data_IF_073845558589
#
_entry.id   IF_073845558589
#
_cell.length_a   1.000
_cell.length_b   1.000
_cell.length_c   1.000
_cell.angle_alpha   90.00
_cell.angle_beta   90.00
_cell.angle_gamma   90.00
#
_symmetry.space_group_name_H-M   'P 1'
#
loop_
_entity.id
_entity.type
_entity.pdbx_description
1 polymer ?
#
# COMPACT_ATOMS: atom_id res chain seq x y z
N UNK A 1 6.14 -40.53 3.85
CA UNK A 1 6.34 -40.55 5.43
C UNK A 1 5.89 -38.97 5.69
N UNK A 2 4.33 -38.58 6.69
CA UNK A 2 4.09 -37.72 6.86
C UNK A 2 3.50 -37.53 8.07
N UNK A 3 3.86 -35.83 8.67
CA UNK A 3 3.60 -35.60 10.13
C UNK A 3 2.23 -36.01 10.21
N UNK A 4 1.51 -36.38 11.76
CA UNK A 4 0.12 -36.34 12.22
C UNK A 4 -0.26 -34.52 12.82
N UNK A 5 -0.94 -34.26 12.85
CA UNK A 5 -1.93 -32.64 13.56
C UNK A 5 -1.20 -32.47 14.51
N UNK A 6 -0.84 -33.90 15.37
CA UNK A 6 -0.51 -33.87 17.17
C UNK A 6 0.61 -33.00 16.90
N UNK A 7 2.01 -33.77 15.76
CA UNK A 7 3.15 -33.19 15.41
C UNK A 7 3.46 -31.59 14.90
N UNK A 8 2.39 -31.69 14.10
CA UNK A 8 2.20 -30.44 13.53
C UNK A 8 2.12 -29.29 14.61
N UNK A 9 0.82 -29.76 15.27
CA UNK A 9 0.99 -28.53 16.52
C UNK A 9 1.88 -28.61 17.37
N UNK A 10 2.50 -29.40 17.98
CA UNK A 10 3.98 -29.20 18.43
C UNK A 10 4.94 -28.35 17.98
N UNK A 11 5.42 -28.22 16.74
CA UNK A 11 6.09 -28.22 15.73
C UNK A 11 5.52 -25.91 16.14
N UNK A 12 4.45 -26.16 15.49
CA UNK A 12 3.54 -24.82 15.86
C UNK A 12 3.90 -23.79 17.26
N UNK A 13 3.64 -24.89 17.86
CA UNK A 13 3.89 -23.99 19.84
C UNK A 13 5.34 -23.51 19.31
N UNK A 14 6.06 -24.33 19.11
CA UNK A 14 7.80 -24.25 18.84
C UNK A 14 8.33 -23.20 18.45
N UNK A 15 7.73 -23.40 17.53
CA UNK A 15 7.79 -21.80 16.02
C UNK A 15 7.35 -20.74 16.67
N UNK A 16 6.46 -20.23 17.14
CA UNK A 16 5.66 -19.42 17.89
C UNK A 16 6.71 -18.80 19.70
N UNK A 17 7.10 -19.81 20.11
CA UNK A 17 7.61 -19.60 21.04
C UNK A 17 8.80 -19.13 20.85
N UNK A 18 9.45 -19.58 19.72
CA UNK A 18 10.77 -19.48 19.06
C UNK A 18 10.55 -16.98 18.54
N UNK A 19 9.97 -17.41 17.59
CA UNK A 19 9.39 -15.97 17.07
C UNK A 19 8.96 -14.68 18.26
N UNK A 20 8.20 -15.18 19.12
CA UNK A 20 7.93 -14.50 20.54
C UNK A 20 9.37 -14.48 21.01
N UNK A 21 10.49 -15.21 21.61
CA UNK A 21 11.85 -14.97 21.84
C UNK A 21 12.15 -13.93 21.25
N UNK A 22 12.68 -14.00 20.13
CA UNK A 22 13.67 -12.76 18.68
C UNK A 22 12.78 -11.81 18.56
N UNK A 23 11.75 -11.97 18.66
CA UNK A 23 10.85 -10.67 17.76
C UNK A 23 10.70 -10.12 16.47
N UNK A 24 11.34 -11.71 16.30
CA UNK A 24 11.43 -11.52 14.53
C UNK A 24 11.10 -13.17 13.82
N UNK A 25 10.70 -13.24 13.34
CA UNK A 25 10.59 -14.49 11.60
C UNK A 25 12.09 -14.83 11.79
N UNK A 26 11.83 -16.33 12.55
CA UNK A 26 12.89 -17.51 12.33
C UNK A 26 12.67 -18.95 11.83
N UNK A 27 13.77 -19.25 11.02
CA UNK A 27 14.10 -20.45 10.11
C UNK A 27 14.74 -21.19 11.40
N UNK A 28 13.69 -22.12 11.24
CA UNK A 28 14.08 -22.84 12.72
C UNK A 28 14.20 -24.61 11.68
N UNK A 29 15.65 -25.29 12.02
CA UNK A 29 15.36 -26.97 12.01
C UNK A 29 15.13 -27.62 13.70
N UNK A 30 14.42 -28.59 13.20
CA UNK A 30 13.87 -29.41 14.15
C UNK A 30 13.57 -31.05 13.82
N UNK A 31 13.63 -32.01 15.00
CA UNK A 31 13.66 -33.22 14.70
C UNK A 31 12.65 -33.63 16.00
N UNK A 32 11.89 -35.20 15.15
CA UNK A 32 11.77 -36.03 16.46
C UNK A 32 12.77 -36.77 16.83
N UNK A 33 13.00 -37.33 18.21
CA UNK A 33 13.66 -38.38 18.85
C UNK A 33 12.80 -39.01 19.89
N UNK A 34 12.50 -40.54 20.02
CA UNK A 34 11.53 -41.08 20.94
C UNK A 34 10.23 -40.76 20.78
N UNK A 35 9.25 -39.90 20.01
CA UNK A 35 8.35 -39.14 20.31
C UNK A 35 8.85 -37.44 21.05
N UNK A 36 9.77 -37.21 20.90
CA UNK A 36 9.58 -35.69 21.74
C UNK A 36 10.80 -34.97 20.69
N UNK A 37 10.01 -33.69 20.88
CA UNK A 37 10.50 -32.43 19.73
C UNK A 37 11.71 -31.80 20.04
N UNK A 38 12.77 -32.16 19.09
CA UNK A 38 14.06 -30.83 19.74
C UNK A 38 14.25 -30.31 18.41
N UNK A 39 14.58 -28.76 19.13
CA UNK A 39 15.12 -27.67 18.38
C UNK A 39 16.76 -28.03 18.33
N UNK A 40 17.13 -27.77 16.85
CA UNK A 40 18.48 -27.74 16.60
C UNK A 40 19.30 -26.84 15.99
N UNK A 41 18.41 -25.80 15.19
CA UNK A 41 18.70 -24.50 14.73
C UNK A 41 17.95 -23.50 14.94
N UNK A 42 18.05 -22.27 15.20
CA UNK A 42 17.47 -21.43 14.95
C UNK A 42 18.29 -19.98 14.35
N UNK A 43 16.93 -19.30 13.06
CA UNK A 43 18.22 -18.25 12.69
C UNK A 43 17.07 -17.65 12.16
N UNK A 44 17.64 -16.02 12.28
CA UNK A 44 16.82 -14.45 11.54
C UNK A 44 16.54 -15.21 10.09
N UNK A 45 15.08 -14.95 9.56
CA UNK A 45 14.67 -14.85 7.76
C UNK A 45 15.35 -13.23 7.63
N UNK A 46 16.60 -13.68 6.83
CA UNK A 46 17.16 -11.95 6.43
C UNK A 46 16.95 -11.78 5.28
N UNK A 47 16.17 -12.59 4.38
CA UNK A 47 14.87 -11.96 3.19
C UNK A 47 13.42 -11.24 3.69
N UNK A 48 13.25 -11.27 4.92
CA UNK A 48 12.03 -11.44 5.05
C UNK A 48 12.26 -9.45 5.36
N UNK A 49 11.54 -8.47 4.46
CA UNK A 49 11.44 -7.17 4.30
C UNK A 49 9.85 -6.69 4.78
N UNK A 50 9.91 -6.81 6.16
CA UNK A 50 8.78 -6.10 6.99
C UNK A 50 7.72 -5.08 6.13
N UNK A 51 6.26 -5.25 6.30
CA UNK A 51 5.62 -4.30 5.56
C UNK A 51 5.74 -3.15 6.97
N UNK A 52 5.94 -1.45 6.86
CA UNK A 52 5.67 -0.77 7.64
C UNK A 52 4.76 -0.77 8.89
N UNK A 53 5.02 -0.47 9.95
CA UNK A 53 3.93 -0.26 11.24
C UNK A 53 2.90 0.01 10.74
N UNK A 54 2.79 1.41 9.98
CA UNK A 54 2.06 1.82 9.63
C UNK A 54 0.84 1.28 8.29
N UNK A 55 1.34 0.43 7.71
CA UNK A 55 0.64 -0.04 6.69
C UNK A 55 0.16 -2.01 7.25
N UNK A 56 0.42 -2.24 8.41
CA UNK A 56 -0.01 -3.41 9.00
C UNK A 56 -1.75 -3.15 9.52
N UNK A 57 -2.30 -3.98 9.55
CA UNK A 57 -3.69 -4.69 10.11
C UNK A 57 -3.46 -5.20 11.10
N UNK A 58 -4.32 -4.63 12.32
CA UNK A 58 -4.32 -6.25 13.13
C UNK A 58 -5.35 -6.98 12.97
N UNK A 59 -5.89 -8.31 13.72
CA UNK A 59 -6.46 -9.42 13.34
C UNK A 59 -7.61 -8.75 13.64
N UNK A 60 -8.63 -8.90 12.39
CA UNK A 60 -10.48 -8.97 12.91
C UNK A 60 -10.36 -7.61 12.36
N UNK A 61 -9.80 -6.70 11.86
CA UNK A 61 -9.61 -5.14 11.50
C UNK A 61 -9.54 -5.42 9.71
N UNK A 62 -10.17 -4.16 9.06
CA UNK A 62 -10.03 -4.53 7.49
C UNK A 62 -8.92 -4.26 7.05
N UNK A 63 -9.20 -4.89 6.01
CA UNK A 63 -7.92 -5.23 5.46
C UNK A 63 -7.69 -4.12 4.76
N UNK A 64 -6.34 -3.76 4.42
CA UNK A 64 -5.66 -2.93 2.91
C UNK A 64 -4.69 -3.50 2.42
N UNK A 65 -4.76 -3.51 0.82
CA UNK A 65 -4.16 -3.58 -0.34
C UNK A 65 -3.14 -2.69 -0.68
N UNK A 66 -2.16 -2.61 -0.62
CA UNK A 66 -1.25 -1.49 -1.27
C UNK A 66 -0.22 -1.93 -2.19
N UNK A 67 -0.23 -1.06 -2.96
CA UNK A 67 0.73 -1.72 -4.75
C UNK A 67 2.06 -0.68 -4.36
N UNK A 68 3.39 -1.09 -4.36
CA UNK A 68 4.26 -0.37 -4.52
C UNK A 68 4.50 -0.04 -6.01
N UNK A 69 4.39 1.65 -6.26
CA UNK A 69 4.26 2.35 -7.67
C UNK A 69 6.03 2.45 -7.86
N UNK A 70 6.69 2.70 -6.88
CA UNK A 70 8.32 2.93 -7.20
C UNK A 70 8.57 1.61 -8.27
N UNK A 71 8.27 0.53 -7.58
CA UNK A 71 8.70 -0.67 -8.42
C UNK A 71 7.62 -1.26 -9.57
N UNK A 72 6.12 -1.31 -9.43
CA UNK A 72 5.53 -1.65 -10.66
C UNK A 72 5.03 -0.53 -11.99
N UNK A 73 5.50 0.17 -11.44
CA UNK A 73 5.24 1.86 -12.48
C UNK A 73 6.72 2.37 -13.00
N UNK A 74 7.76 2.47 -12.38
CA UNK A 74 9.43 3.18 -12.50
C UNK A 74 10.24 1.99 -12.72
N UNK A 75 9.61 1.08 -11.99
CA UNK A 75 11.00 -0.44 -12.27
C UNK A 75 11.96 -0.28 -11.55
N UNK A 76 11.99 0.36 -10.21
CA UNK A 76 13.17 0.87 -9.40
C UNK A 76 12.65 -0.20 -8.49
N UNK A 77 13.83 -1.08 -8.67
CA UNK A 77 13.79 -2.29 -7.38
C UNK A 77 14.18 -1.65 -6.29
N UNK A 78 15.14 -1.03 -6.05
CA UNK A 78 15.68 -0.47 -4.29
C UNK A 78 15.33 0.61 -4.75
N UNK A 79 14.95 0.94 -2.30
CA UNK A 79 14.73 2.17 -2.16
C UNK A 79 15.03 3.35 -2.62
N UNK A 80 14.55 4.41 -3.02
CA UNK A 80 14.85 6.04 -3.57
C UNK A 80 15.83 6.42 -2.21
N UNK A 81 16.24 7.14 -1.63
CA UNK A 81 16.46 7.99 -0.53
C UNK A 81 15.43 8.76 0.16
N UNK A 82 15.59 8.35 1.17
CA UNK A 82 14.05 8.66 2.23
C UNK A 82 14.32 10.65 1.82
N UNK A 83 15.21 11.25 1.84
CA UNK A 83 15.33 12.23 1.23
C UNK A 83 14.63 12.65 -0.24
N UNK A 84 15.10 11.70 -1.00
CA UNK A 84 14.37 11.92 -2.60
C UNK A 84 12.64 11.99 -2.60
N UNK A 85 12.73 10.73 -1.88
CA UNK A 85 10.93 10.47 -1.24
C UNK A 85 10.31 11.66 -1.08
N UNK A 86 10.74 12.14 0.14
CA UNK A 86 10.16 13.36 1.19
C UNK A 86 10.06 14.46 -0.05
N UNK A 87 11.36 15.10 -0.79
CA UNK A 87 10.94 15.44 -1.81
C UNK A 87 9.64 16.09 -3.06
N UNK A 88 9.60 14.61 -3.62
CA UNK A 88 8.96 14.16 -3.95
C UNK A 88 7.34 13.89 -3.58
N UNK A 89 7.43 13.78 -2.13
CA UNK A 89 6.00 13.99 -1.71
C UNK A 89 5.76 15.50 -1.57
N UNK A 90 6.52 16.62 -1.25
CA UNK A 90 6.38 17.80 -1.21
C UNK A 90 6.04 18.61 -2.79
N UNK A 91 6.56 17.82 -3.77
CA UNK A 91 5.54 18.02 -5.21
C UNK A 91 4.68 17.36 -5.43
N UNK A 92 4.12 16.02 -5.11
CA UNK A 92 2.94 15.41 -5.24
C UNK A 92 2.03 16.79 -4.37
N UNK A 93 1.84 17.20 -2.95
CA UNK A 93 1.34 17.39 -2.16
C UNK A 93 0.95 19.24 -3.11
N UNK A 94 2.05 19.57 -3.51
CA UNK A 94 1.07 21.35 -4.36
C UNK A 94 0.32 20.49 -5.21
N UNK A 95 0.94 19.58 -6.44
CA UNK A 95 0.49 18.95 -7.36
C UNK A 95 -0.97 18.44 -7.16
N UNK A 96 -0.96 17.88 -6.07
CA UNK A 96 -2.69 17.01 -5.20
C UNK A 96 -3.44 18.02 -5.11
N UNK A 97 -3.05 19.62 -3.99
CA UNK A 97 -3.69 20.44 -3.98
C UNK A 97 -4.03 20.94 -5.26
N UNK A 98 -3.85 21.45 -6.05
CA UNK A 98 -4.47 21.96 -7.49
C UNK A 98 -5.19 21.60 -8.36
N UNK A 99 -4.92 20.11 -8.37
CA UNK A 99 -5.95 19.07 -9.31
C UNK A 99 -6.97 18.77 -8.08
N UNK A 100 -7.17 18.33 -7.05
CA UNK A 100 -7.82 17.44 -6.34
C UNK A 100 -8.53 18.50 -5.03
N UNK A 101 -8.13 19.80 -4.90
CA UNK A 101 -8.90 20.91 -3.69
C UNK A 101 -8.11 20.41 -2.49
N UNK A 102 -7.04 19.28 -2.27
CA UNK A 102 -6.54 19.01 -1.27
C UNK A 102 -5.85 17.97 -1.28
N UNK A 103 -4.23 18.25 -0.53
CA UNK A 103 -3.45 17.25 -0.44
C UNK A 103 -3.11 15.97 0.99
N UNK A 104 -4.32 16.33 1.89
CA UNK A 104 -4.81 15.30 2.81
C UNK A 104 -4.91 14.20 2.38
N UNK A 105 -5.28 13.39 1.00
CA UNK A 105 -5.25 12.05 0.41
C UNK A 105 -3.96 11.45 0.41
N UNK A 106 -2.85 12.23 0.78
CA UNK A 106 -1.18 11.79 0.55
C UNK A 106 -1.19 10.66 1.58
N UNK A 107 -1.63 10.09 2.14
CA UNK A 107 -1.83 9.43 3.57
C UNK A 107 -1.88 8.22 3.90
N UNK A 108 -1.68 7.11 4.26
CA UNK A 108 -1.62 5.58 4.52
C UNK A 108 -3.22 5.23 4.26
N UNK A 109 -4.21 5.99 5.08
CA UNK A 109 -5.31 5.85 5.21
C UNK A 109 -6.01 6.79 3.44
N UNK A 110 -5.01 7.32 2.68
CA UNK A 110 -5.60 8.35 2.14
C UNK A 110 -5.44 7.57 0.21
N UNK A 111 -5.14 7.70 -0.15
CA UNK A 111 -4.76 7.39 -1.62
C UNK A 111 -3.97 7.08 -2.46
N UNK A 112 -2.53 7.86 -1.58
CA UNK A 112 -1.83 7.28 -1.60
C UNK A 112 -0.41 7.94 -0.90
N UNK A 113 0.90 7.23 -0.87
CA UNK A 113 1.83 7.70 0.33
C UNK A 113 3.32 7.23 -0.06
N UNK A 114 4.37 7.91 0.45
CA UNK A 114 5.37 7.22 0.17
C UNK A 114 5.73 7.09 1.63
N UNK A 115 6.50 5.46 1.92
CA UNK A 115 7.11 5.12 3.36
C UNK A 115 8.53 4.13 2.81
N UNK A 116 9.65 4.54 3.83
CA UNK A 116 10.66 3.74 3.71
C UNK A 116 11.46 3.54 2.65
N UNK A 117 11.31 4.88 1.54
CA UNK A 117 11.76 5.15 0.28
C UNK A 117 11.02 4.31 -0.90
N UNK A 118 9.75 4.10 -0.71
CA UNK A 118 9.57 3.56 -1.93
C UNK A 118 7.59 4.47 -1.73
N UNK A 119 6.96 4.59 -3.46
CA UNK A 119 5.42 5.57 -3.00
C UNK A 119 4.57 4.31 -3.35
N UNK A 120 3.77 4.22 -2.61
CA UNK A 120 2.80 3.39 -2.65
C UNK A 120 1.03 4.14 -2.99
N UNK A 121 0.42 3.18 -3.84
CA UNK A 121 -1.23 3.38 -3.54
C UNK A 121 -1.61 2.18 -2.68
N UNK A 122 -2.51 3.36 -2.29
CA UNK A 122 -3.68 2.30 -1.53
C UNK A 122 -5.15 2.21 -2.54
N UNK A 123 -5.10 0.93 -3.13
CA UNK A 123 -5.47 0.16 -3.55
C UNK A 123 -6.96 -0.02 -3.45
N UNK A 124 -7.18 -0.77 -2.21
CA UNK A 124 -8.79 -0.55 -1.41
C UNK A 124 -9.43 0.57 -1.55
N UNK A 125 -9.01 1.95 -1.26
CA UNK A 125 -9.42 3.03 -1.31
C UNK A 125 -9.03 3.48 -2.22
N UNK A 126 -8.78 3.47 -3.51
CA UNK A 126 -8.85 3.45 -5.06
C UNK A 126 -9.78 2.95 -5.93
N UNK A 127 -10.52 1.65 -5.33
CA UNK A 127 -11.60 0.74 -5.89
C UNK A 127 -12.25 1.13 -5.45
N UNK A 128 -12.64 1.63 -4.11
CA UNK A 128 -13.69 1.95 -3.36
C UNK A 128 -14.41 3.95 -3.93
N UNK A 129 -13.21 4.27 -4.13
CA UNK A 129 -13.79 5.93 -4.74
C UNK A 129 -14.05 5.84 -6.01
N UNK A 130 -13.40 4.97 -6.90
CA UNK A 130 -13.67 4.76 -8.26
C UNK A 130 -14.69 3.90 -9.06
N UNK A 131 -14.37 2.91 -7.82
CA UNK A 131 -15.15 1.42 -8.95
C UNK A 131 -13.87 0.86 -9.52
N UNK A 132 -14.24 -0.81 -9.09
CA UNK A 132 -13.25 -1.80 -9.15
C UNK A 132 -12.95 -2.15 -10.73
N UNK A 133 -13.70 -1.83 -11.25
CA UNK A 133 -13.49 -2.01 -13.21
C UNK A 133 -12.61 -1.04 -13.68
N UNK A 134 -13.62 0.38 -13.20
CA UNK A 134 -12.22 1.76 -13.83
C UNK A 134 -10.89 1.33 -13.14
N UNK A 135 -10.93 0.95 -11.91
CA UNK A 135 -9.54 1.25 -11.67
C UNK A 135 -8.65 -0.16 -12.51
N UNK A 136 -8.94 -1.07 -12.30
CA UNK A 136 -8.72 -2.57 -12.95
C UNK A 136 -8.22 -2.13 -14.40
N UNK A 137 -8.77 -1.20 -15.34
CA UNK A 137 -8.51 -1.00 -16.47
C UNK A 137 -7.73 0.01 -16.48
N UNK A 138 -7.26 1.10 -15.47
CA UNK A 138 -6.13 2.52 -15.47
C UNK A 138 -5.12 1.24 -15.43
N UNK A 139 -4.91 -0.17 -14.35
CA UNK A 139 -3.49 -0.24 -13.71
C UNK A 139 -3.65 -1.29 -15.08
N UNK A 140 -4.19 -2.01 -15.70
CA UNK A 140 -3.93 -3.11 -17.23
C UNK A 140 -3.24 -2.39 -17.99
N UNK A 141 -3.61 -0.84 -18.06
CA UNK A 141 -2.31 -0.47 -18.88
C UNK A 141 -1.00 -0.19 -18.44
N UNK A 142 -0.78 -0.39 -17.36
CA UNK A 142 0.50 0.11 -16.75
C UNK A 142 1.16 -1.49 -16.10
N UNK A 143 0.29 -2.17 -15.85
CA UNK A 143 0.94 -3.81 -15.21
C UNK A 143 -0.56 -4.44 -15.77
N UNK A 144 0.06 -5.42 -15.99
CA UNK A 144 -1.42 -6.51 -16.51
C UNK A 144 -1.00 -7.79 -15.16
N UNK A 145 0.00 -8.07 -14.79
CA UNK A 145 -0.22 -8.75 -13.64
C UNK A 145 -0.62 -8.32 -12.10
N UNK A 146 -0.60 -6.75 -12.13
CA UNK A 146 -1.31 -6.19 -10.40
C UNK A 146 -2.45 -6.14 -11.12
N UNK A 147 -3.12 -5.70 -12.76
CA UNK A 147 -4.55 -5.76 -12.73
C UNK A 147 -5.13 -6.89 -12.80
N UNK A 148 -4.27 -8.13 -12.61
CA UNK A 148 -5.13 -9.64 -12.73
C UNK A 148 -5.01 -10.11 -11.51
N UNK A 149 -4.64 -10.05 -10.38
CA UNK A 149 -4.31 -9.70 -9.04
C UNK A 149 -5.56 -9.07 -8.53
N UNK A 150 -5.61 -7.14 -8.62
CA UNK A 150 -6.81 -6.60 -8.12
C UNK A 150 -8.04 -7.13 -8.50
N UNK A 151 -8.58 -7.55 -9.71
CA UNK A 151 -9.41 -8.05 -10.60
C UNK A 151 -9.78 -9.14 -9.64
N UNK A 152 -8.92 -10.07 -9.15
CA UNK A 152 -9.45 -11.15 -8.32
C UNK A 152 -9.32 -11.25 -6.85
N UNK A 153 -9.23 -9.98 -6.45
CA UNK A 153 -8.66 -9.67 -5.27
C UNK A 153 -10.19 -9.55 -4.30
N UNK A 154 -10.12 -10.27 -3.19
CA UNK A 154 -11.03 -10.61 -1.92
C UNK A 154 -12.51 -9.32 -1.63
N UNK A 155 -13.37 -9.10 -1.36
CA UNK A 155 -13.51 -8.46 -0.92
C UNK A 155 -13.74 -7.76 0.91
N UNK A 156 -12.91 -8.37 1.19
CA UNK A 156 -12.47 -8.33 2.47
C UNK A 156 -11.70 -6.87 2.48
N UNK A 157 -11.15 -6.84 1.11
CA UNK A 157 -10.32 -5.74 1.14
C UNK A 157 -10.44 -4.19 0.48
N UNK A 158 -12.11 -4.54 0.17
CA UNK A 158 -12.46 -3.31 0.30
C UNK A 158 -13.46 -2.74 1.27
N UNK A 159 -12.75 -1.45 1.54
CA UNK A 159 -13.89 -0.96 3.16
C UNK A 159 -15.04 -0.96 2.40
N UNK A 160 -15.86 -1.05 3.70
CA UNK A 160 -16.99 -0.79 3.82
C UNK A 160 -17.95 0.64 3.39
N UNK A 161 -17.06 1.75 4.33
CA UNK A 161 -17.23 3.04 3.80
C UNK A 161 -15.86 3.72 3.68
N UNK A 162 -16.55 4.81 3.46
CA UNK A 162 -15.07 5.43 2.20
C UNK A 162 -14.50 6.34 3.96
N UNK A 163 -13.18 6.03 3.67
CA UNK A 163 -12.66 6.75 4.74
C UNK A 163 -12.85 8.19 4.88
N UNK A 164 -12.46 9.34 6.19
CA UNK A 164 -13.16 10.17 6.24
C UNK A 164 -12.20 11.48 5.49
N UNK A 165 -11.34 10.77 5.35
CA UNK A 165 -10.25 11.96 4.22
C UNK A 165 -10.63 12.12 2.93
N UNK A 166 -11.39 10.70 2.39
CA UNK A 166 -11.68 10.51 1.31
C UNK A 166 -13.10 10.97 0.05
N UNK A 167 -13.69 11.61 1.51
CA UNK A 167 -14.75 12.01 1.96
C UNK A 167 -15.29 13.44 1.12
N UNK A 168 -16.33 13.91 -0.22
CA UNK A 168 -15.95 14.78 -1.02
C UNK A 168 -14.94 14.95 -1.67
N UNK A 169 -14.28 14.51 -2.15
CA UNK A 169 -13.07 14.11 -2.80
C UNK A 169 -13.51 14.43 -4.55
N UNK A 170 -14.58 13.65 -4.77
CA UNK A 170 -15.15 13.43 -6.23
C UNK A 170 -15.85 15.26 -6.50
N UNK A 171 -16.37 16.22 -5.23
CA UNK A 171 -16.92 17.10 -5.73
C UNK A 171 -15.79 18.17 -5.58
N UNK A 172 -14.59 18.18 -5.03
CA UNK A 172 -13.21 19.20 -4.80
C UNK A 172 -12.74 19.00 -6.02
N UNK A 173 -12.43 17.89 -6.82
CA UNK A 173 -11.72 17.87 -8.05
C UNK A 173 -12.84 18.08 -8.87
N UNK A 174 -14.25 17.93 -8.93
CA UNK A 174 -14.48 19.02 -10.27
C UNK A 174 -14.64 20.15 -9.85
N UNK A 175 -14.54 20.78 -8.48
CA UNK A 175 -14.33 22.56 -8.60
C UNK A 175 -12.93 22.92 -8.64
N UNK A 176 -12.23 22.09 -8.34
CA UNK A 176 -10.42 22.73 -9.25
C UNK A 176 -10.58 22.47 -10.75
N UNK A 177 -10.86 21.43 -10.96
CA UNK A 177 -10.96 21.33 -12.14
C UNK A 177 -11.97 22.90 -13.36
N UNK A 178 -12.94 23.07 -12.48
CA UNK A 178 -13.55 24.28 -12.97
C UNK A 178 -13.17 25.44 -12.87
N UNK A 179 -12.49 25.68 -11.36
CA UNK A 179 -11.21 27.02 -11.27
C UNK A 179 -9.92 26.79 -12.08
N UNK A 180 -9.70 26.37 -12.48
CA UNK A 180 -8.68 25.77 -12.91
C UNK A 180 -9.29 26.32 -14.81
N UNK A 181 -9.99 26.15 -15.35
CA UNK A 181 -11.01 26.31 -16.28
C UNK A 181 -10.79 27.75 -16.68
N UNK A 182 -11.75 28.04 -15.82
CA UNK A 182 -11.80 29.62 -15.66
C UNK A 182 -10.84 30.59 -15.73
N UNK A 183 -9.87 30.23 -15.06
CA UNK A 183 -8.34 30.85 -14.88
C UNK A 183 -7.84 30.62 -15.77
N UNK A 184 -7.21 29.52 -17.05
CA UNK A 184 -6.82 29.31 -18.12
C UNK A 184 -7.83 29.86 -19.26
N UNK A 185 -8.93 30.09 -19.34
CA UNK A 185 -10.15 30.84 -19.87
C UNK A 185 -9.09 32.41 -19.75
N UNK A 186 -9.55 32.94 -18.69
CA UNK A 186 -9.40 34.31 -18.41
C UNK A 186 -7.76 34.35 -18.75
N UNK A 187 -6.58 33.73 -18.86
CA UNK A 187 -5.17 33.56 -19.16
C UNK A 187 -5.77 34.13 -20.90
N UNK A 188 -5.94 33.20 -21.45
CA UNK A 188 -6.31 33.52 -23.23
C UNK A 188 -7.04 33.95 -23.51
N UNK A 189 -8.35 34.49 -22.63
CA UNK A 189 -8.74 36.16 -23.06
C UNK A 189 -8.04 37.48 -23.07
N UNK A 190 -7.01 37.30 -21.87
CA UNK A 190 -6.31 38.66 -21.45
C UNK A 190 -4.82 38.08 -20.80
N UNK A 191 -4.10 37.98 -22.03
CA UNK A 191 -2.71 36.95 -21.71
C UNK A 191 -1.71 38.48 -21.16
N UNK A 192 -1.58 39.36 -20.98
CA UNK A 192 -1.08 40.55 -20.39
C UNK A 192 -1.32 41.04 -18.93
N UNK A 193 -3.14 40.60 -18.49
CA UNK A 193 -3.42 41.32 -16.85
C UNK A 193 -2.96 40.26 -16.10
N UNK A 194 -2.47 38.46 -16.67
CA UNK A 194 -2.78 37.58 -15.81
C UNK A 194 -1.43 37.63 -14.91
N UNK A 195 -1.20 38.00 -13.56
CA UNK A 195 0.01 37.89 -12.31
C UNK A 195 -0.73 36.91 -11.92
N UNK A 196 0.29 35.54 -11.42
CA UNK A 196 0.81 34.53 -10.89
C UNK A 196 0.33 34.62 -9.94
#
# INVERSE_FOLDING_TARGET
MCLSDEQVFLITDMLVKVEEYYENPIDIEWAFANRNLYLLQARPITAYIPLPEEMLTEPGEQKWLYQDMTFAKQGIREPISVLGTDFMVVIQKVLFKDTVGTSDVLSVDGLAFSLGGRGYINVSNSVKLQGKERFVSQIRTQDALSADIIENMDEAYIPEKTPPKLRGIILRTVLSYFDTGVKTLKAFINPEGYKK
#
